data_IF_031312551315
#
_entry.id   IF_031312551315
#
_cell.length_a   1.000
_cell.length_b   1.000
_cell.length_c   1.000
_cell.angle_alpha   90.00
_cell.angle_beta   90.00
_cell.angle_gamma   90.00
#
_symmetry.space_group_name_H-M   'P 1'
#
loop_
_entity.id
_entity.type
_entity.pdbx_description
1 polymer ?
#
# COMPACT_ATOMS: atom_id res chain seq x y z
N UNK A 1 -16.99 23.65 16.31
CA UNK A 1 -16.29 24.25 17.14
C UNK A 1 -14.36 23.55 16.64
N UNK A 2 -13.88 24.58 16.44
CA UNK A 2 -12.09 24.06 16.10
C UNK A 2 -11.63 23.82 17.29
N UNK A 3 -10.94 23.09 17.44
CA UNK A 3 -9.71 22.87 18.73
C UNK A 3 -8.79 23.97 18.82
N UNK A 4 -8.93 24.55 19.70
CA UNK A 4 -7.80 25.92 19.84
C UNK A 4 -6.71 25.42 19.74
N UNK A 5 -5.94 25.95 19.12
CA UNK A 5 -4.57 25.93 18.93
C UNK A 5 -3.94 25.19 20.36
N UNK A 6 -2.88 24.82 20.45
CA UNK A 6 -1.75 24.51 21.61
C UNK A 6 -1.39 25.61 22.00
N UNK A 7 -0.72 26.44 21.41
CA UNK A 7 -0.36 27.45 21.64
C UNK A 7 -1.43 28.68 22.49
N UNK A 8 -2.42 28.52 22.64
CA UNK A 8 -3.67 29.11 23.31
C UNK A 8 -4.04 28.37 24.17
N UNK A 9 -3.43 27.29 24.53
CA UNK A 9 -3.72 26.55 25.81
C UNK A 9 -3.30 27.27 27.24
N UNK A 10 -3.38 27.13 28.25
CA UNK A 10 -2.73 26.86 29.48
C UNK A 10 -1.41 26.35 29.32
N UNK A 11 -0.17 27.22 30.00
CA UNK A 11 0.95 26.56 29.84
C UNK A 11 0.99 24.89 30.42
N UNK A 12 0.21 24.44 31.67
CA UNK A 12 0.20 23.45 31.91
C UNK A 12 0.12 22.68 30.60
N UNK A 13 -1.16 22.97 30.47
CA UNK A 13 -1.56 21.83 29.05
C UNK A 13 -0.63 21.32 28.07
N UNK A 14 0.50 22.62 27.64
CA UNK A 14 1.52 22.76 26.77
C UNK A 14 2.74 21.94 27.61
N UNK A 15 2.98 22.00 28.89
CA UNK A 15 4.24 21.38 28.94
C UNK A 15 3.45 19.77 29.11
N UNK A 16 2.14 19.70 29.28
CA UNK A 16 1.95 17.79 29.22
C UNK A 16 1.75 17.51 27.95
N UNK A 17 1.55 18.45 26.75
CA UNK A 17 1.32 17.69 25.65
C UNK A 17 2.84 17.53 24.98
N UNK A 18 4.35 18.76 25.69
CA UNK A 18 5.39 18.77 25.24
C UNK A 18 6.25 16.77 25.88
N UNK A 19 5.80 16.81 26.82
CA UNK A 19 6.19 15.31 27.50
C UNK A 19 5.28 14.16 26.84
N UNK A 20 3.93 14.61 27.11
CA UNK A 20 3.61 12.98 27.00
C UNK A 20 3.76 12.58 25.66
N UNK A 21 3.80 13.66 24.45
CA UNK A 21 3.73 13.12 23.11
C UNK A 21 4.85 12.56 22.60
N UNK A 22 6.03 13.18 23.39
CA UNK A 22 7.46 12.23 22.89
C UNK A 22 7.51 10.43 23.12
N UNK A 23 6.92 10.71 24.78
CA UNK A 23 6.57 9.23 25.65
C UNK A 23 5.74 8.29 25.25
N UNK A 24 4.52 8.92 24.15
CA UNK A 24 3.75 8.28 23.79
C UNK A 24 4.56 7.90 22.04
N UNK A 25 4.93 8.39 21.47
CA UNK A 25 6.04 8.06 20.14
C UNK A 25 7.09 7.31 20.61
N UNK A 26 7.82 7.26 21.52
CA UNK A 26 8.78 6.27 22.20
C UNK A 26 7.81 4.37 22.57
N UNK A 27 6.80 5.07 23.47
CA UNK A 27 6.21 3.69 23.14
C UNK A 27 5.50 2.95 21.82
N UNK A 28 5.36 3.99 20.92
CA UNK A 28 4.89 2.93 19.57
C UNK A 28 5.81 2.96 19.16
N UNK A 29 7.03 3.29 19.35
CA UNK A 29 8.34 3.15 18.37
C UNK A 29 9.02 1.76 18.36
N UNK A 30 8.56 1.54 19.99
CA UNK A 30 9.00 0.61 20.98
C UNK A 30 9.25 -1.19 19.74
N UNK A 31 8.02 -2.06 19.21
CA UNK A 31 8.10 -2.51 18.26
C UNK A 31 9.29 -2.53 16.91
N UNK A 32 9.11 -1.39 16.46
CA UNK A 32 10.11 -1.39 15.70
C UNK A 32 11.55 -1.03 16.04
N UNK A 33 12.03 -0.78 17.34
CA UNK A 33 13.44 -0.71 17.89
C UNK A 33 13.66 -2.35 18.09
N UNK A 34 13.11 -2.75 19.01
CA UNK A 34 13.00 -4.22 19.07
C UNK A 34 13.45 -5.03 17.83
N UNK A 35 12.47 -5.05 17.08
CA UNK A 35 13.16 -5.50 15.35
C UNK A 35 14.29 -4.99 14.98
N UNK A 36 14.71 -3.59 15.18
CA UNK A 36 16.15 -2.97 14.68
C UNK A 36 17.18 -3.50 15.78
N UNK A 37 16.93 -3.93 16.64
CA UNK A 37 18.03 -4.41 17.61
C UNK A 37 17.92 -6.17 17.37
N UNK A 38 16.90 -6.68 16.90
CA UNK A 38 16.93 -8.02 16.69
C UNK A 38 17.85 -8.31 15.49
N UNK A 39 17.93 -7.54 14.50
CA UNK A 39 18.13 -7.89 12.94
C UNK A 39 19.95 -7.79 13.08
N UNK A 40 20.22 -6.81 14.17
CA UNK A 40 21.84 -7.08 14.35
C UNK A 40 21.83 -7.81 15.57
N UNK A 41 21.32 -8.40 16.40
CA UNK A 41 22.30 -9.60 17.01
C UNK A 41 22.37 -10.92 16.62
N UNK A 42 23.02 -11.84 17.15
CA UNK A 42 23.65 -13.11 16.74
C UNK A 42 22.42 -13.98 16.87
N UNK A 43 22.52 -15.17 16.55
CA UNK A 43 21.65 -15.98 16.47
C UNK A 43 21.83 -16.89 17.84
N UNK A 44 23.23 -16.66 18.60
CA UNK A 44 23.14 -17.51 19.93
C UNK A 44 22.73 -16.71 21.00
N UNK A 45 22.18 -15.58 20.95
CA UNK A 45 21.50 -14.32 22.14
C UNK A 45 20.26 -14.81 22.18
N UNK A 46 19.52 -15.61 21.02
CA UNK A 46 17.85 -15.88 20.83
C UNK A 46 18.12 -17.64 21.36
N UNK A 47 19.49 -18.18 20.83
CA UNK A 47 19.17 -19.92 21.66
C UNK A 47 19.27 -19.96 23.24
N UNK A 48 20.01 -18.73 24.00
CA UNK A 48 19.90 -18.22 25.31
C UNK A 48 19.05 -17.38 25.66
N UNK A 49 18.29 -17.83 25.46
CA UNK A 49 16.89 -16.59 25.68
C UNK A 49 16.89 -15.23 26.32
N UNK A 50 18.28 -14.83 25.56
CA UNK A 50 18.71 -13.36 25.86
C UNK A 50 17.86 -12.19 24.47
N UNK A 51 16.17 -12.45 24.66
CA UNK A 51 15.59 -11.55 23.66
C UNK A 51 15.39 -10.06 23.91
N UNK A 52 14.97 -9.50 25.51
CA UNK A 52 15.43 -8.23 25.49
C UNK A 52 16.81 -7.16 25.87
N UNK A 53 17.66 -8.58 26.39
CA UNK A 53 18.93 -7.68 26.91
C UNK A 53 19.43 -7.25 25.34
N UNK A 54 21.00 -6.36 26.22
CA UNK A 54 21.60 -5.90 24.59
C UNK A 54 21.93 -6.93 23.93
N UNK A 55 22.48 -7.19 22.57
CA UNK A 55 23.30 -7.57 21.58
C UNK A 55 24.72 -7.97 22.04
N UNK A 56 25.23 -9.45 22.54
CA UNK A 56 26.29 -9.75 22.59
C UNK A 56 27.56 -9.46 22.03
N UNK A 57 27.42 -9.71 20.61
CA UNK A 57 28.12 -9.40 19.52
C UNK A 57 27.17 -8.26 18.48
N UNK A 58 27.70 -7.65 18.06
CA UNK A 58 27.09 -6.81 16.53
C UNK A 58 27.15 -7.44 15.12
N UNK A 59 26.08 -8.36 15.06
CA UNK A 59 26.07 -9.15 13.85
C UNK A 59 25.47 -8.57 12.29
N UNK A 60 25.44 -7.45 12.36
CA UNK A 60 24.42 -6.86 11.30
C UNK A 60 24.89 -6.85 10.00
N UNK A 61 26.20 -6.60 9.89
CA UNK A 61 26.86 -6.82 8.46
C UNK A 61 26.27 -8.69 7.90
N UNK A 62 26.90 -9.09 9.43
CA UNK A 62 26.83 -10.87 8.73
C UNK A 62 25.06 -10.92 8.19
N UNK A 63 24.34 -10.70 9.30
CA UNK A 63 22.60 -10.50 9.27
C UNK A 63 22.43 -10.40 7.57
N UNK A 64 22.20 -9.40 7.76
CA UNK A 64 21.97 -8.37 6.67
C UNK A 64 22.95 -9.27 5.41
N UNK A 65 24.13 -9.81 5.41
CA UNK A 65 24.64 -10.14 4.22
C UNK A 65 24.03 -11.62 3.99
N UNK A 66 23.64 -12.69 5.21
CA UNK A 66 22.95 -13.21 4.81
C UNK A 66 21.56 -13.25 3.85
N UNK A 67 20.67 -12.36 4.53
CA UNK A 67 19.21 -12.09 4.26
C UNK A 67 19.00 -11.78 2.71
N UNK A 68 20.99 -11.25 1.76
CA UNK A 68 20.77 -11.33 0.40
C UNK A 68 21.55 -11.97 -0.13
N UNK A 69 21.92 -12.82 0.37
CA UNK A 69 23.75 -13.77 -0.24
C UNK A 69 23.14 -15.30 0.30
N UNK A 70 22.59 -15.84 1.21
CA UNK A 70 22.16 -17.02 1.94
C UNK A 70 20.53 -17.51 1.59
N UNK A 71 19.85 -16.52 1.39
CA UNK A 71 18.29 -16.81 0.80
C UNK A 71 17.83 -16.02 -0.25
N UNK A 72 16.50 -16.07 -0.65
CA UNK A 72 15.49 -16.14 -1.62
C UNK A 72 15.29 -14.84 -1.54
N UNK A 73 15.40 -13.96 -0.25
CA UNK A 73 15.22 -12.45 -0.39
C UNK A 73 15.43 -11.84 -1.68
N UNK A 74 16.32 -11.57 -2.28
CA UNK A 74 16.56 -10.53 -3.65
C UNK A 74 14.92 -10.82 -4.41
N UNK A 75 15.01 -13.02 -4.41
CA UNK A 75 13.74 -13.18 -5.74
C UNK A 75 12.48 -12.26 -5.15
N UNK A 76 12.44 -12.65 -4.15
CA UNK A 76 11.08 -12.31 -3.04
C UNK A 76 10.59 -10.21 -3.37
N UNK A 77 11.39 -9.89 -3.41
CA UNK A 77 11.76 -8.68 -3.31
C UNK A 77 11.71 -8.25 -5.01
N UNK A 78 12.43 -9.08 -5.95
CA UNK A 78 12.25 -8.72 -6.90
C UNK A 78 10.52 -8.44 -7.57
N UNK A 79 9.93 -10.03 -7.19
CA UNK A 79 9.10 -10.30 -7.29
C UNK A 79 7.61 -9.35 -6.64
N UNK A 80 7.47 -8.82 -5.35
CA UNK A 80 6.94 -7.85 -5.05
C UNK A 80 6.70 -6.80 -5.96
N UNK A 81 7.63 -6.16 -6.48
CA UNK A 81 8.07 -5.30 -7.87
C UNK A 81 7.21 -5.52 -8.70
N UNK A 82 7.47 -6.32 -9.14
CA UNK A 82 6.58 -7.13 -10.69
C UNK A 82 5.25 -7.17 -10.14
N UNK A 83 4.56 -7.47 -9.45
CA UNK A 83 3.64 -7.24 -8.50
C UNK A 83 2.79 -6.10 -8.33
N UNK A 84 3.49 -5.62 -7.16
CA UNK A 84 3.18 -4.15 -7.41
C UNK A 84 3.17 -3.03 -8.02
N UNK A 85 3.80 -2.54 -9.19
CA UNK A 85 4.36 -1.62 -10.03
C UNK A 85 2.96 -1.66 -10.58
N UNK A 86 2.81 -2.89 -11.96
CA UNK A 86 1.83 -2.98 -13.04
C UNK A 86 0.56 -3.08 -12.38
N UNK A 87 0.22 -3.82 -11.19
CA UNK A 87 -1.05 -3.43 -10.00
C UNK A 87 -1.44 -1.87 -10.20
N UNK A 88 -0.19 -1.57 -9.24
CA UNK A 88 -0.66 -0.11 -9.51
C UNK A 88 -1.04 0.97 -10.76
N UNK A 89 -0.53 1.03 -11.71
CA UNK A 89 -0.58 1.11 -13.04
C UNK A 89 -2.30 0.99 -13.83
N UNK A 90 -1.99 -0.83 -13.54
CA UNK A 90 -3.57 -1.48 -13.89
C UNK A 90 -4.98 -0.47 -12.81
N UNK A 91 -4.62 -0.74 -11.69
CA UNK A 91 -5.56 -0.30 -11.19
C UNK A 91 -5.81 1.19 -11.67
N UNK A 92 -5.27 2.06 -11.30
CA UNK A 92 -5.14 3.41 -11.66
C UNK A 92 -5.50 3.80 -12.29
N UNK A 93 -4.99 3.49 -13.91
CA UNK A 93 -5.21 3.85 -15.32
C UNK A 93 -6.64 3.62 -15.96
N UNK A 94 -7.21 1.60 -14.86
CA UNK A 94 -8.75 1.69 -14.89
C UNK A 94 -9.45 2.29 -14.17
N UNK A 95 -9.68 3.17 -13.09
CA UNK A 95 -10.14 4.10 -11.67
C UNK A 95 -10.33 5.34 -12.76
N UNK A 96 -8.99 5.95 -12.98
CA UNK A 96 -9.55 6.82 -13.65
C UNK A 96 -10.37 7.16 -14.82
N UNK A 97 -10.45 6.01 -15.97
CA UNK A 97 -11.40 5.73 -16.72
C UNK A 97 -12.70 5.97 -16.59
N UNK A 98 -12.77 4.67 -15.17
CA UNK A 98 -14.32 4.75 -14.57
C UNK A 98 -14.67 5.64 -13.78
N UNK A 99 -13.92 6.09 -13.33
CA UNK A 99 -14.07 7.52 -12.17
C UNK A 99 -14.69 8.52 -13.23
N UNK A 100 -13.70 9.00 -14.22
CA UNK A 100 -14.51 10.38 -15.56
C UNK A 100 -15.47 9.37 -16.51
N UNK A 101 -16.38 8.19 -16.30
CA UNK A 101 -17.35 7.86 -16.70
C UNK A 101 -18.73 7.92 -16.32
N UNK A 102 -18.18 7.55 -14.49
CA UNK A 102 -19.56 7.72 -13.58
C UNK A 102 -19.45 9.24 -13.13
N UNK A 103 -18.14 9.89 -13.13
CA UNK A 103 -18.32 11.23 -12.37
C UNK A 103 -18.69 12.27 -13.51
N UNK A 104 -18.95 12.22 -14.71
CA UNK A 104 -18.88 13.26 -15.81
C UNK A 104 -20.60 12.97 -16.47
N UNK A 105 -20.79 11.45 -16.61
CA UNK A 105 -21.39 11.36 -17.81
C UNK A 105 -22.87 10.98 -16.45
N UNK A 106 -23.89 11.19 -17.31
CA UNK A 106 -24.99 11.28 -17.00
C UNK A 106 -26.00 10.23 -17.56
N UNK A 107 -25.87 8.59 -16.93
CA UNK A 107 -26.97 7.76 -17.34
C UNK A 107 -27.44 7.18 -16.89
N UNK A 108 -28.87 6.24 -17.08
CA UNK A 108 -29.74 5.61 -16.37
C UNK A 108 -29.07 4.54 -14.76
N UNK A 109 -28.18 3.73 -15.70
CA UNK A 109 -27.30 2.47 -15.02
C UNK A 109 -25.93 3.07 -14.13
N UNK A 110 -25.43 4.99 -14.23
CA UNK A 110 -24.62 5.46 -13.62
C UNK A 110 -24.68 5.16 -12.01
N UNK A 111 -25.62 5.58 -11.27
CA UNK A 111 -25.66 4.87 -10.27
C UNK A 111 -25.38 3.59 -9.62
N UNK A 112 -26.09 2.78 -10.28
CA UNK A 112 -25.92 1.94 -9.94
C UNK A 112 -24.91 0.92 -9.89
N UNK A 113 -24.05 1.28 -11.17
CA UNK A 113 -22.84 0.41 -11.45
C UNK A 113 -22.05 1.27 -10.57
N UNK A 114 -22.11 2.25 -10.14
CA UNK A 114 -20.96 3.07 -8.63
C UNK A 114 -21.62 2.19 -7.84
N UNK A 115 -22.60 1.79 -7.20
CA UNK A 115 -23.11 0.93 -5.64
C UNK A 115 -22.30 -0.44 -5.88
N UNK A 116 -22.44 -1.20 -6.93
CA UNK A 116 -21.39 -2.30 -7.48
C UNK A 116 -20.27 -1.98 -7.24
N UNK A 117 -19.55 -0.89 -7.74
CA UNK A 117 -18.18 -0.94 -7.10
C UNK A 117 -17.79 -0.43 -5.65
N UNK A 118 -19.03 0.29 -4.84
CA UNK A 118 -18.68 0.50 -3.97
C UNK A 118 -18.99 -0.76 -3.00
N UNK A 119 -19.86 -1.22 -2.80
CA UNK A 119 -20.87 -2.82 -2.33
C UNK A 119 -19.43 -3.98 -2.45
N UNK A 120 -18.73 -4.08 -3.55
CA UNK A 120 -17.65 -5.36 -3.63
C UNK A 120 -16.69 -5.00 -2.71
N UNK A 121 -16.71 -3.47 -2.15
CA UNK A 121 -15.10 -3.18 -1.12
C UNK A 121 -15.81 -3.56 -0.05
N UNK A 122 -17.29 -3.37 0.56
CA UNK A 122 -17.77 -4.34 1.69
C UNK A 122 -17.65 -5.60 1.71
N UNK A 123 -17.32 -6.45 1.01
CA UNK A 123 -17.89 -7.85 1.60
C UNK A 123 -16.54 -7.87 1.99
N UNK A 124 -16.51 -9.22 3.01
CA UNK A 124 -15.36 -9.67 3.80
C UNK A 124 -14.21 -10.18 2.79
N UNK A 125 -13.21 -9.85 2.50
CA UNK A 125 -12.38 -10.41 1.20
C UNK A 125 -11.87 -11.96 1.45
N UNK A 126 -11.55 -12.29 2.97
CA UNK A 126 -11.53 -13.65 3.29
C UNK A 126 -12.56 -14.72 3.00
N UNK A 127 -13.73 -14.43 2.71
CA UNK A 127 -14.95 -15.19 1.74
C UNK A 127 -14.77 -15.91 0.40
N UNK A 128 -14.12 -14.57 -0.04
CA UNK A 128 -13.74 -15.15 -1.78
C UNK A 128 -12.07 -16.09 -1.57
N UNK A 129 -11.76 -16.55 -0.32
CA UNK A 129 -10.66 -16.83 -0.58
C UNK A 129 -11.07 -18.22 -1.45
N UNK A 130 -11.83 -19.33 -1.44
CA UNK A 130 -11.63 -20.60 -1.81
C UNK A 130 -12.76 -20.30 -3.35
N UNK A 131 -13.41 -19.31 -3.66
CA UNK A 131 -13.94 -19.10 -5.25
C UNK A 131 -12.78 -18.47 -5.84
N UNK A 132 -11.77 -17.66 -5.68
CA UNK A 132 -11.20 -16.92 -6.06
C UNK A 132 -9.74 -17.89 -7.01
N UNK A 133 -9.25 -18.78 -5.54
CA UNK A 133 -8.16 -19.52 -5.75
C UNK A 133 -8.74 -20.64 -6.96
N UNK A 134 -9.95 -21.05 -6.93
CA UNK A 134 -10.43 -22.29 -7.92
C UNK A 134 -10.85 -21.52 -9.28
N UNK A 135 -10.93 -19.89 -9.54
CA UNK A 135 -10.97 -19.23 -10.28
C UNK A 135 -9.74 -19.52 -11.27
N UNK A 136 -8.65 -18.70 -10.32
CA UNK A 136 -7.34 -19.13 -11.21
C UNK A 136 -6.93 -20.26 -11.11
N UNK A 137 -6.81 -21.48 -10.45
CA UNK A 137 -6.29 -22.85 -11.12
C UNK A 137 -7.40 -23.25 -12.17
N UNK A 138 -8.37 -22.94 -12.47
CA UNK A 138 -8.90 -23.07 -13.98
C UNK A 138 -8.50 -22.18 -15.03
N UNK A 139 -8.21 -20.50 -14.79
CA UNK A 139 -8.05 -19.74 -15.55
C UNK A 139 -6.45 -20.22 -16.12
N UNK A 140 -5.54 -21.00 -15.47
CA UNK A 140 -3.78 -21.40 -15.38
C UNK A 140 -3.10 -20.21 -15.12
N UNK A 141 -3.81 -19.59 -13.87
CA UNK A 141 -3.22 -17.78 -13.17
C UNK A 141 -2.32 -18.61 -11.70
N UNK A 142 -3.01 -19.58 -11.22
CA UNK A 142 -2.53 -20.08 -9.58
C UNK A 142 -0.49 -20.06 -9.78
N UNK A 143 -0.92 -19.65 -8.90
CA UNK A 143 0.76 -19.75 -8.36
C UNK A 143 1.43 -18.57 -10.21
N UNK A 144 1.28 -17.95 -10.03
CA UNK A 144 1.55 -16.76 -10.97
C UNK A 144 1.93 -15.70 -10.69
N UNK A 145 2.85 -14.56 -10.94
CA UNK A 145 2.74 -13.12 -10.57
C UNK A 145 1.54 -12.82 -11.65
N UNK A 146 1.99 -13.04 -12.57
CA UNK A 146 -0.03 -12.46 -13.45
C UNK A 146 -1.08 -12.49 -12.75
N UNK A 147 -1.42 -13.97 -12.17
CA UNK A 147 -2.84 -14.13 -11.77
C UNK A 147 -2.89 -13.11 -10.40
N UNK A 148 -1.55 -12.97 -9.60
CA UNK A 148 -1.85 -12.05 -8.25
C UNK A 148 -1.74 -10.23 -8.73
N UNK A 149 -1.19 -9.92 -9.88
CA UNK A 149 -1.81 -9.03 -10.63
C UNK A 149 -2.96 -9.04 -10.77
N UNK A 150 -3.16 -9.81 -12.09
CA UNK A 150 -4.90 -9.54 -12.41
C UNK A 150 -5.81 -9.65 -11.21
N UNK A 151 -5.88 -10.47 -10.20
CA UNK A 151 -6.29 -10.50 -9.39
C UNK A 151 -6.71 -8.66 -8.25
N UNK A 152 -5.51 -8.21 -7.95
CA UNK A 152 -5.20 -6.81 -6.88
C UNK A 152 -5.94 -5.90 -8.32
N UNK A 153 -5.20 -5.80 -9.19
CA UNK A 153 -6.31 -4.70 -10.53
C UNK A 153 -7.54 -4.86 -10.44
N UNK A 154 -8.57 -5.71 -10.63
CA UNK A 154 -9.48 -6.24 -10.10
C UNK A 154 -10.80 -6.07 -8.79
N UNK A 155 -9.66 -6.29 -7.92
CA UNK A 155 -10.13 -6.25 -6.41
C UNK A 155 -9.91 -4.72 -6.00
N UNK A 156 -8.95 -3.89 -6.34
CA UNK A 156 -8.76 -2.92 -6.12
C UNK A 156 -9.72 -1.30 -7.14
N UNK A 157 -9.76 -2.00 -8.68
CA UNK A 157 -10.56 -0.68 -9.11
C UNK A 157 -11.74 -0.19 -8.55
N UNK A 158 -12.54 -0.97 -7.52
CA UNK A 158 -13.91 -0.31 -6.69
C UNK A 158 -13.71 0.55 -5.99
N UNK A 159 -12.61 0.08 -4.64
CA UNK A 159 -12.01 1.64 -4.31
C UNK A 159 -11.29 2.52 -5.01
N UNK A 160 -10.36 2.60 -5.82
CA UNK A 160 -9.73 3.51 -6.99
C UNK A 160 -11.07 4.07 -7.05
N UNK A 161 -12.03 3.10 -8.26
CA UNK A 161 -12.96 4.53 -8.78
C UNK A 161 -13.83 5.09 -8.32
N UNK A 162 -14.39 4.84 -6.24
CA UNK A 162 -14.68 5.56 -5.53
C UNK A 162 -14.07 7.11 -5.21
N UNK A 163 -12.72 6.65 -5.21
CA UNK A 163 -11.86 7.67 -5.10
C UNK A 163 -11.45 8.48 -5.95
N UNK A 164 -11.45 8.10 -7.54
CA UNK A 164 -10.89 9.21 -8.36
C UNK A 164 -12.36 9.69 -9.00
N UNK A 165 -13.52 9.26 -8.85
CA UNK A 165 -14.84 9.67 -9.02
C UNK A 165 -15.35 10.91 -8.31
N UNK A 166 -14.82 10.66 -6.76
CA UNK A 166 -14.88 11.71 -6.00
C UNK A 166 -14.60 12.90 -6.51
N UNK A 167 -13.20 12.68 -6.95
CA UNK A 167 -11.98 13.58 -7.21
C UNK A 167 -12.60 14.51 -8.50
N UNK A 168 -12.89 13.95 -9.50
CA UNK A 168 -13.37 14.33 -10.87
C UNK A 168 -14.59 15.30 -10.55
N UNK A 169 -15.60 14.66 -9.81
CA UNK A 169 -16.55 15.84 -9.24
C UNK A 169 -16.62 16.85 -8.37
N UNK A 170 -15.19 17.30 -7.92
CA UNK A 170 -14.72 18.23 -7.48
C UNK A 170 -13.63 19.13 -8.50
N UNK A 171 -13.38 18.87 -9.58
CA UNK A 171 -13.25 19.62 -10.67
C UNK A 171 -14.03 20.48 -11.13
N UNK A 172 -13.74 21.86 -11.41
CA UNK A 172 -14.49 23.29 -12.52
C UNK A 172 -15.23 22.32 -13.40
N UNK A 173 -16.55 22.31 -13.59
CA UNK A 173 -16.91 21.90 -14.48
C UNK A 173 -17.23 22.24 -15.39
N UNK A 174 -17.22 23.68 -15.70
CA UNK A 174 -16.87 25.13 -16.59
C UNK A 174 -15.72 24.45 -17.32
N UNK A 175 -15.00 24.18 -17.28
CA UNK A 175 -13.56 23.82 -17.87
C UNK A 175 -14.23 22.58 -19.05
N UNK A 176 -14.72 21.71 -17.97
CA UNK A 176 -15.35 20.54 -19.28
C UNK A 176 -16.17 21.00 -20.59
N UNK A 177 -17.36 21.91 -19.91
CA UNK A 177 -18.14 22.28 -20.99
C UNK A 177 -17.49 22.87 -21.87
N UNK A 178 -16.53 24.22 -21.65
CA UNK A 178 -16.23 25.01 -22.49
C UNK A 178 -15.02 24.09 -23.42
N UNK A 179 -14.32 22.80 -23.44
CA UNK A 179 -14.02 21.94 -24.09
C UNK A 179 -15.10 21.77 -25.64
N UNK A 180 -16.12 20.97 -24.71
CA UNK A 180 -17.63 20.60 -25.41
C UNK A 180 -17.83 21.55 -26.32
N UNK A 181 -17.84 23.00 -25.90
CA UNK A 181 -18.80 24.24 -26.40
C UNK A 181 -17.66 24.09 -28.07
N UNK A 182 -16.41 23.95 -27.64
CA UNK A 182 -15.16 24.13 -28.75
C UNK A 182 -15.27 22.87 -29.98
N UNK A 183 -15.95 22.27 -29.27
CA UNK A 183 -16.44 20.68 -30.07
C UNK A 183 -15.00 19.75 -30.50
N UNK A 184 -14.17 19.67 -28.68
CA UNK A 184 -13.44 18.75 -28.75
C UNK A 184 -14.02 17.50 -28.24
N UNK A 185 -13.49 16.37 -28.99
CA UNK A 185 -14.16 15.18 -28.82
C UNK A 185 -13.56 14.76 -27.18
N UNK A 186 -14.66 13.71 -26.37
CA UNK A 186 -14.88 13.35 -25.07
C UNK A 186 -13.06 12.41 -24.61
N UNK A 187 -12.32 11.93 -25.76
CA UNK A 187 -11.33 11.01 -25.79
C UNK A 187 -10.36 12.12 -25.25
N UNK A 188 -10.04 12.91 -26.07
CA UNK A 188 -9.03 14.60 -26.22
C UNK A 188 -9.59 15.13 -24.26
N UNK A 189 -11.00 15.28 -23.96
CA UNK A 189 -11.44 16.06 -23.12
C UNK A 189 -10.33 15.18 -21.89
N UNK A 190 -10.95 14.18 -21.37
CA UNK A 190 -9.99 13.33 -20.57
C UNK A 190 -8.66 13.27 -20.78
N UNK A 191 -8.23 13.03 -21.74
CA UNK A 191 -6.32 13.07 -21.77
C UNK A 191 -5.54 14.58 -21.87
N UNK A 192 -6.01 15.01 -21.93
CA UNK A 192 -6.06 16.95 -22.41
C UNK A 192 -6.50 17.78 -21.02
N UNK A 193 -7.14 17.64 -20.07
CA UNK A 193 -8.24 18.18 -19.69
C UNK A 193 -7.98 18.00 -18.29
N UNK A 194 -8.79 16.66 -17.99
CA UNK A 194 -9.33 15.86 -17.07
C UNK A 194 -8.26 15.32 -16.04
N UNK A 195 -7.39 14.30 -17.18
CA UNK A 195 -6.05 13.75 -16.39
C UNK A 195 -5.22 14.47 -16.15
N UNK A 196 -4.01 15.53 -16.45
CA UNK A 196 -3.61 16.60 -16.18
C UNK A 196 -4.49 17.31 -14.64
N UNK A 197 -5.44 17.54 -14.52
CA UNK A 197 -6.23 18.03 -13.93
C UNK A 197 -6.21 17.07 -12.38
N UNK A 198 -6.04 15.79 -12.64
CA UNK A 198 -6.23 14.84 -11.64
C UNK A 198 -4.89 14.06 -11.40
N UNK A 199 -3.25 14.52 -11.79
CA UNK A 199 -2.22 14.63 -10.90
C UNK A 199 -1.98 13.86 -9.70
N UNK A 200 -2.74 15.36 -9.04
CA UNK A 200 -2.27 15.15 -7.51
C UNK A 200 -3.32 13.89 -7.16
N UNK A 201 -4.51 13.72 -7.25
CA UNK A 201 -5.43 12.50 -6.97
C UNK A 201 -4.56 10.77 -7.44
N UNK A 202 -4.07 11.39 -8.71
CA UNK A 202 -3.24 10.17 -9.44
C UNK A 202 -2.08 9.83 -8.16
N UNK A 203 -1.68 10.39 -7.79
CA UNK A 203 -0.26 9.99 -6.82
C UNK A 203 -0.31 9.96 -6.07
N UNK A 204 -1.58 10.51 -5.00
CA UNK A 204 -2.06 10.04 -3.55
C UNK A 204 -2.49 8.76 -3.72
N UNK A 205 -3.07 8.39 -4.83
CA UNK A 205 -4.03 7.16 -4.57
C UNK A 205 -2.99 5.86 -5.33
N UNK A 206 -1.68 6.76 -5.90
CA UNK A 206 -0.40 5.33 -6.45
C UNK A 206 0.01 5.17 -5.13
N UNK A 207 0.43 6.06 -4.21
CA UNK A 207 1.18 5.87 -2.98
C UNK A 207 0.23 4.84 -1.93
N UNK A 208 -0.97 4.90 -1.73
CA UNK A 208 -2.57 4.64 -1.34
C UNK A 208 -1.42 3.11 -1.42
N UNK A 209 -2.06 2.41 -2.91
CA UNK A 209 -2.14 1.48 -3.83
C UNK A 209 -1.35 0.47 -3.82
N UNK A 210 -0.07 1.28 -3.58
CA UNK A 210 1.33 0.83 -3.55
C UNK A 210 1.65 0.14 -2.47
N UNK A 211 1.43 0.38 -0.91
CA UNK A 211 1.18 0.21 0.09
C UNK A 211 0.15 -0.63 0.90
N UNK A 212 -0.81 -0.76 0.20
CA UNK A 212 -1.52 -1.28 0.41
C UNK A 212 -0.98 -3.37 -0.81
N UNK A 213 -0.91 -2.93 -2.08
CA UNK A 213 0.04 -4.13 -2.22
C UNK A 213 1.08 -4.60 -1.95
N UNK A 214 2.22 -3.69 -1.95
CA UNK A 214 3.23 -4.26 -1.03
C UNK A 214 3.15 -4.89 0.61
N UNK A 215 2.22 -4.72 0.94
CA UNK A 215 2.16 -4.98 2.07
C UNK A 215 1.05 -6.33 2.22
N UNK A 216 0.38 -6.56 1.36
CA UNK A 216 -0.25 -7.75 1.02
C UNK A 216 0.35 -9.41 1.16
N UNK A 217 -0.02 -9.88 2.31
CA UNK A 217 0.46 -11.51 2.50
C UNK A 217 -0.87 -12.01 2.78
N UNK A 218 -2.08 -11.70 2.92
CA UNK A 218 -3.37 -12.95 2.31
C UNK A 218 -3.70 -13.71 1.08
N UNK A 219 -3.59 -12.73 0.39
CA UNK A 219 -3.63 -12.75 -1.05
C UNK A 219 -2.76 -13.61 -1.56
N UNK A 220 -1.74 -13.17 -1.22
CA UNK A 220 -0.37 -13.67 -1.03
C UNK A 220 0.15 -15.31 -1.06
N UNK A 221 -0.15 -15.69 -0.51
CA UNK A 221 -0.20 -17.02 0.59
C UNK A 221 -1.14 -17.80 0.07
N UNK A 222 -2.53 -17.27 -0.41
CA UNK A 222 -3.56 -18.10 -0.80
C UNK A 222 -3.39 -18.55 -2.71
N UNK A 223 -2.89 -17.35 -3.04
CA UNK A 223 -2.46 -17.67 -5.05
C UNK A 223 -1.07 -17.94 -5.50
N UNK A 224 -0.15 -17.73 -4.03
CA UNK A 224 1.48 -17.85 -4.78
C UNK A 224 1.80 -18.83 -4.01
N UNK A 225 2.59 -19.61 -4.06
CA UNK A 225 3.68 -21.01 -3.77
C UNK A 225 4.92 -20.92 -4.70
N UNK A 226 5.84 -21.19 -2.95
CA UNK A 226 7.12 -21.36 -3.68
C UNK A 226 8.27 -19.70 -3.75
N UNK A 227 9.57 -19.86 -4.54
CA UNK A 227 10.19 -18.59 -4.41
C UNK A 227 10.17 -17.57 -5.75
N UNK A 228 9.67 -18.74 -6.97
CA UNK A 228 9.24 -17.95 -8.25
C UNK A 228 7.96 -16.96 -8.50
N UNK A 229 7.12 -16.94 -7.00
CA UNK A 229 5.94 -16.35 -7.74
C UNK A 229 5.14 -15.86 -5.89
N UNK A 230 6.12 -15.75 -4.62
CA UNK A 230 5.85 -15.05 -3.92
C UNK A 230 6.29 -13.89 -3.19
N UNK A 231 5.87 -12.91 -3.26
CA UNK A 231 6.16 -11.29 -2.66
C UNK A 231 6.53 -11.77 -1.36
N UNK A 232 7.57 -10.44 -1.08
CA UNK A 232 8.76 -10.32 0.16
C UNK A 232 7.47 -10.60 1.45
N UNK A 233 6.25 -10.17 1.43
CA UNK A 233 5.92 -10.54 2.57
C UNK A 233 4.92 -11.83 3.15
N UNK A 234 5.38 -12.94 1.89
CA UNK A 234 5.36 -14.52 1.77
C UNK A 234 6.25 -14.50 2.35
N UNK A 235 8.00 -14.52 1.87
CA UNK A 235 9.16 -14.80 1.63
C UNK A 235 9.60 -14.92 3.10
N UNK A 236 9.32 -13.85 3.59
CA UNK A 236 9.54 -13.34 5.01
C UNK A 236 9.71 -14.84 5.68
N UNK A 237 8.83 -15.32 5.62
CA UNK A 237 7.90 -16.35 6.79
C UNK A 237 8.31 -17.76 6.49
N UNK A 238 9.14 -17.87 5.19
CA UNK A 238 10.23 -18.93 4.67
C UNK A 238 11.39 -18.86 5.66
N UNK A 239 12.23 -17.95 6.42
CA UNK A 239 13.05 -18.05 7.18
C UNK A 239 12.99 -18.73 8.43
N UNK A 240 11.51 -18.66 9.01
CA UNK A 240 10.82 -19.47 9.65
C UNK A 240 10.70 -21.02 10.05
N UNK A 241 10.87 -21.49 8.46
CA UNK A 241 10.54 -22.59 8.17
C UNK A 241 12.06 -23.37 7.94
N UNK A 242 12.97 -22.87 7.39
CA UNK A 242 14.15 -22.69 7.16
C UNK A 242 15.44 -22.88 8.28
N UNK A 243 15.25 -22.47 9.33
CA UNK A 243 16.10 -22.29 10.22
C UNK A 243 15.72 -22.32 11.61
N UNK A 244 14.93 -22.98 11.82
CA UNK A 244 14.62 -22.77 13.49
C UNK A 244 13.97 -21.71 13.85
N UNK A 245 13.01 -20.64 13.76
CA UNK A 245 12.87 -19.28 14.23
C UNK A 245 14.17 -18.29 14.15
N UNK A 246 14.74 -18.21 12.68
CA UNK A 246 15.61 -17.16 12.89
C UNK A 246 15.34 -15.97 13.07
N UNK A 247 15.67 -15.42 14.30
CA UNK A 247 14.32 -14.08 14.37
C UNK A 247 15.79 -13.02 14.02
N UNK A 248 16.89 -13.42 14.09
CA UNK A 248 17.89 -12.16 13.56
C UNK A 248 17.78 -12.05 12.03
N UNK A 249 17.59 -12.80 10.97
CA UNK A 249 17.14 -12.78 9.78
C UNK A 249 15.94 -12.29 9.23
N UNK A 250 14.86 -13.01 9.99
CA UNK A 250 13.74 -12.29 9.95
C UNK A 250 13.38 -10.70 10.01
N UNK A 251 14.01 -10.74 11.37
CA UNK A 251 13.99 -8.92 11.49
C UNK A 251 14.69 -8.21 10.60
N UNK A 252 15.97 -9.00 10.31
CA UNK A 252 17.22 -7.70 8.85
C UNK A 252 16.23 -7.97 8.02
N UNK A 253 15.47 -9.16 7.16
CA UNK A 253 14.35 -9.35 6.37
C UNK A 253 13.44 -8.38 6.64
N UNK A 254 12.55 -8.06 7.82
CA UNK A 254 11.53 -7.32 7.63
C UNK A 254 11.81 -5.78 7.56
N UNK A 255 12.77 -5.39 7.74
CA UNK A 255 13.40 -4.11 7.57
C UNK A 255 14.04 -4.03 6.33
N UNK A 256 14.53 -4.48 5.33
CA UNK A 256 14.60 -4.78 3.61
C UNK A 256 13.56 -4.51 3.22
N UNK A 257 12.56 -5.47 3.65
CA UNK A 257 11.05 -5.14 2.76
C UNK A 257 10.28 -3.98 3.44
N UNK A 258 10.53 -3.58 4.42
CA UNK A 258 9.95 -1.91 4.62
C UNK A 258 10.46 -0.73 3.86
N UNK A 259 11.58 -0.91 3.23
CA UNK A 259 12.55 -0.34 2.75
C UNK A 259 11.65 0.17 1.84
N UNK A 260 11.13 -0.11 0.50
CA UNK A 260 10.31 -0.18 -0.26
C UNK A 260 9.51 1.47 -0.24
N UNK A 261 8.52 0.62 0.46
CA UNK A 261 7.16 1.79 0.92
C UNK A 261 7.45 2.68 1.30
N UNK A 262 8.42 2.70 2.47
CA UNK A 262 8.62 3.80 3.75
C UNK A 262 9.54 4.80 2.51
N UNK A 263 10.60 4.31 1.68
CA UNK A 263 11.43 5.29 0.18
C UNK A 263 9.84 5.92 -0.50
N UNK A 264 8.90 5.07 -0.64
CA UNK A 264 7.89 5.53 -2.04
C UNK A 264 7.00 6.74 -0.96
N UNK A 265 7.06 7.01 0.17
CA UNK A 265 6.03 7.82 1.30
C UNK A 265 6.94 8.90 1.33
N UNK A 266 8.01 8.99 1.49
CA UNK A 266 8.74 9.82 1.64
C UNK A 266 9.48 10.76 0.09
N UNK A 267 9.66 10.22 -1.08
CA UNK A 267 9.35 10.68 -2.24
C UNK A 267 7.86 11.45 -1.95
N UNK A 268 6.94 10.36 -1.91
CA UNK A 268 5.67 11.45 -3.00
C UNK A 268 4.66 12.29 -1.62
N UNK A 269 5.45 12.11 -0.52
CA UNK A 269 4.42 12.84 0.65
C UNK A 269 3.60 14.27 0.65
N UNK A 270 4.37 15.12 -0.13
CA UNK A 270 3.96 16.55 -0.99
C UNK A 270 3.10 16.09 -1.64
N UNK A 271 2.39 15.02 -2.04
CA UNK A 271 1.57 14.56 -3.06
C UNK A 271 0.49 14.50 -2.60
N UNK A 272 0.83 13.41 -1.38
CA UNK A 272 -0.29 12.76 -0.02
C UNK A 272 -0.93 13.73 0.01
N UNK A 273 -0.45 14.77 1.02
CA UNK A 273 -1.03 15.29 1.71
C UNK A 273 -1.15 16.41 0.62
N UNK A 274 -1.04 17.32 -0.38
CA UNK A 274 -2.02 17.79 -1.13
C UNK A 274 -3.82 17.33 -1.50
N UNK A 275 -3.45 15.77 -2.08
CA UNK A 275 -4.31 14.55 -2.41
C UNK A 275 -5.47 14.55 -1.35
N UNK A 276 -4.91 14.75 0.19
CA UNK A 276 -6.20 13.96 1.20
C UNK A 276 -6.65 15.43 1.28
N UNK A 277 -6.18 16.86 1.11
CA UNK A 277 -6.51 18.52 1.72
C UNK A 277 -7.71 18.91 0.48
N UNK A 278 -7.36 18.08 -0.57
CA UNK A 278 -7.97 18.97 -1.57
C UNK A 278 -9.58 17.87 -1.23
N UNK A 279 -9.42 17.21 -0.66
CA UNK A 279 -11.33 16.44 0.12
C UNK A 279 -11.52 16.94 0.73
N UNK A 280 -11.09 17.27 1.93
CA UNK A 280 -11.34 18.17 3.00
C UNK A 280 -11.50 19.39 3.49
N UNK A 281 -11.65 20.47 1.99
CA UNK A 281 -12.25 21.61 2.13
C UNK A 281 -13.11 21.54 1.53
N UNK A 282 -14.47 21.72 2.24
CA UNK A 282 -15.89 22.50 1.66
C UNK A 282 -16.08 23.85 2.53
#
# INVERSE_FOLDING_TARGET
>A
MFPTPIERTPRSWQITYQTLLPLALILWLLPLIAVAIFSVKPDADFANANYWGWPSSFEGFTNYGLVFTGSDMPQYLLNSFKITIPTVIGAVALSCMTGFALGIYKFRANIWIFFMFVAGNFVPFQILMVPVRDLTLHLGLYNTITGLVLFHIAFQTGFCTLFMRNFIRALPFELIEAARVEGVAEWRIFWFVVLPLMKPAIAALSVLIFTFIWNDYFWAIVLTQGVESQPVTAGITSFNAQYRAAYHLMSAGSIVAALPPVAMFFMMQKHFIAGLTLGAVK
#
